data_IF_885515865542
#
_entry.id   IF_885515865542
#
_cell.length_a   1.000
_cell.length_b   1.000
_cell.length_c   1.000
_cell.angle_alpha   90.00
_cell.angle_beta   90.00
_cell.angle_gamma   90.00
#
_symmetry.space_group_name_H-M   'P 1'
#
loop_
_entity.id
_entity.type
_entity.pdbx_description
1 polymer ?
#
# COMPACT_ATOMS: atom_id res chain seq x y z
N UNK A 1 -24.89 -22.68 -6.42
CA UNK A 1 -24.55 -23.23 -8.06
C UNK A 1 -24.11 -24.75 -6.65
N UNK A 2 -24.89 -25.78 -7.21
CA UNK A 2 -24.34 -27.10 -6.65
C UNK A 2 -23.11 -27.05 -7.14
N UNK A 3 -22.47 -28.04 -5.80
CA UNK A 3 -21.19 -28.83 -5.83
C UNK A 3 -20.87 -29.73 -6.83
N UNK A 4 -20.23 -29.43 -7.88
CA UNK A 4 -19.78 -30.96 -8.62
C UNK A 4 -19.78 -31.80 -7.87
N UNK A 5 -20.09 -33.08 -8.08
CA UNK A 5 -19.65 -34.75 -7.51
C UNK A 5 -18.63 -34.71 -7.38
N UNK A 6 -17.95 -35.01 -6.52
CA UNK A 6 -16.33 -35.13 -6.01
C UNK A 6 -16.16 -36.60 -6.87
N UNK A 7 -15.41 -36.70 -8.02
CA UNK A 7 -15.62 -38.07 -8.40
C UNK A 7 -13.87 -38.76 -7.47
N UNK A 8 -14.51 -39.25 -6.34
CA UNK A 8 -13.78 -39.96 -5.61
C UNK A 8 -12.83 -41.29 -6.53
N UNK A 9 -11.56 -41.20 -6.57
CA UNK A 9 -11.04 -42.25 -7.32
C UNK A 9 -11.33 -43.88 -6.72
N UNK A 10 -12.18 -44.39 -7.14
CA UNK A 10 -12.72 -46.24 -6.98
C UNK A 10 -11.13 -46.48 -6.37
N UNK A 11 -9.83 -46.26 -6.86
CA UNK A 11 -8.78 -46.50 -5.81
C UNK A 11 -7.65 -45.74 -5.77
N UNK A 12 -7.10 -45.66 -4.59
CA UNK A 12 -6.00 -44.32 -4.49
C UNK A 12 -4.62 -45.30 -4.14
N UNK A 13 -3.89 -44.62 -4.65
CA UNK A 13 -2.08 -45.61 -4.57
C UNK A 13 -1.57 -44.19 -3.29
N UNK A 14 -0.94 -44.99 -2.10
CA UNK A 14 -0.31 -44.36 -1.25
C UNK A 14 1.27 -44.86 -1.69
N UNK A 15 2.21 -43.85 -1.43
CA UNK A 15 3.41 -44.26 -1.45
C UNK A 15 3.94 -43.90 0.45
N UNK A 16 4.55 -44.77 0.55
CA UNK A 16 5.10 -44.79 1.82
C UNK A 16 6.90 -45.15 1.63
N UNK A 17 7.63 -43.73 2.35
CA UNK A 17 8.93 -43.93 2.55
C UNK A 17 9.37 -44.82 3.58
N UNK A 18 9.85 -45.88 3.87
CA UNK A 18 10.58 -46.63 5.34
C UNK A 18 12.04 -45.71 6.13
N UNK A 19 12.10 -45.35 7.45
CA UNK A 19 13.10 -44.85 7.66
C UNK A 19 13.41 -45.60 8.76
N UNK A 20 14.78 -46.23 8.96
CA UNK A 20 15.59 -47.53 9.68
C UNK A 20 16.93 -46.94 9.78
N UNK A 21 17.64 -48.08 10.94
CA UNK A 21 18.99 -47.90 10.63
C UNK A 21 19.43 -48.74 9.29
N UNK A 22 20.92 -47.93 9.16
CA UNK A 22 21.35 -48.09 7.48
C UNK A 22 21.81 -49.63 7.80
N UNK A 23 22.14 -50.31 9.27
CA UNK A 23 22.39 -51.91 9.01
C UNK A 23 21.31 -52.89 9.11
N UNK A 24 19.84 -52.38 8.73
CA UNK A 24 18.63 -53.61 8.66
C UNK A 24 18.05 -53.74 7.65
N UNK A 25 18.78 -54.82 7.00
CA UNK A 25 17.80 -55.25 5.98
C UNK A 25 16.06 -55.64 6.12
N UNK A 26 15.93 -54.89 4.44
CA UNK A 26 14.68 -54.52 4.87
C UNK A 26 13.91 -54.93 3.83
N UNK A 27 13.12 -56.01 3.02
CA UNK A 27 12.75 -56.33 1.51
C UNK A 27 11.12 -56.01 1.83
N UNK A 28 10.79 -56.77 0.22
CA UNK A 28 9.65 -56.79 0.10
C UNK A 28 8.55 -57.51 1.42
N UNK A 29 8.79 -58.48 1.73
CA UNK A 29 7.86 -59.59 2.92
C UNK A 29 8.38 -58.32 3.99
N UNK A 30 9.14 -57.39 4.53
CA UNK A 30 8.77 -56.82 5.31
C UNK A 30 8.17 -55.73 5.48
N UNK A 31 7.85 -55.09 4.13
CA UNK A 31 7.23 -54.15 3.99
C UNK A 31 5.82 -54.76 4.07
N UNK A 32 5.36 -55.80 3.56
CA UNK A 32 3.84 -56.72 3.51
C UNK A 32 3.42 -56.23 4.68
N UNK A 33 4.53 -57.36 5.51
CA UNK A 33 4.17 -57.62 7.02
C UNK A 33 4.32 -56.30 7.73
N UNK A 34 4.87 -55.27 7.89
CA UNK A 34 5.02 -54.15 8.31
C UNK A 34 3.39 -53.40 7.69
N UNK A 35 3.34 -53.25 6.91
CA UNK A 35 1.51 -52.50 6.62
C UNK A 35 0.66 -53.59 6.83
N UNK A 36 0.44 -54.88 6.95
CA UNK A 36 -0.75 -56.14 7.94
C UNK A 36 -0.81 -55.62 8.93
N UNK A 37 0.28 -55.76 9.87
CA UNK A 37 0.41 -55.87 11.01
C UNK A 37 -0.09 -54.29 11.11
N UNK A 38 0.06 -53.26 11.27
CA UNK A 38 -0.16 -51.74 11.15
C UNK A 38 -1.69 -51.64 11.26
N UNK A 39 -2.33 -52.24 10.38
CA UNK A 39 -4.14 -52.14 10.02
C UNK A 39 -4.49 -53.26 10.82
N UNK A 40 -4.09 -54.30 11.09
CA UNK A 40 -4.50 -55.05 12.11
C UNK A 40 -4.53 -54.80 13.83
N UNK A 41 -3.41 -53.94 13.93
CA UNK A 41 -3.32 -53.00 15.09
C UNK A 41 -4.47 -51.90 15.56
N UNK A 42 -4.48 -51.47 14.47
CA UNK A 42 -5.38 -50.33 14.48
C UNK A 42 -7.29 -50.36 14.27
N UNK A 43 -6.93 -51.22 13.25
CA UNK A 43 -8.43 -51.43 13.00
C UNK A 43 -9.15 -52.91 13.06
N UNK A 44 -8.52 -54.09 13.49
CA UNK A 44 -8.62 -54.99 13.75
C UNK A 44 -9.14 -56.18 12.47
N UNK A 45 -9.81 -57.28 12.33
CA UNK A 45 -10.54 -57.87 11.11
C UNK A 45 -11.75 -56.64 10.81
N UNK A 46 -11.92 -55.26 11.32
CA UNK A 46 -12.65 -54.23 10.61
C UNK A 46 -11.64 -53.07 9.74
N UNK A 47 -10.31 -53.80 9.25
CA UNK A 47 -9.58 -52.69 8.21
C UNK A 47 -9.72 -52.52 6.76
N UNK A 48 -9.17 -51.62 6.46
CA UNK A 48 -9.61 -51.63 5.25
C UNK A 48 -9.08 -52.34 4.18
N UNK A 49 -9.22 -52.49 3.04
CA UNK A 49 -9.03 -53.51 1.80
C UNK A 49 -7.91 -52.67 1.04
N UNK A 50 -7.19 -53.15 0.91
CA UNK A 50 -5.66 -53.06 0.63
C UNK A 50 -4.94 -54.04 -0.35
N UNK A 51 -4.31 -53.40 -1.53
CA UNK A 51 -3.30 -54.03 -2.05
C UNK A 51 -1.34 -53.62 -1.75
N UNK A 52 -0.53 -54.29 -0.76
CA UNK A 52 0.78 -54.04 -1.35
C UNK A 52 1.16 -54.01 -2.75
N UNK A 53 2.00 -52.96 -2.83
CA UNK A 53 2.46 -52.97 -4.47
C UNK A 53 4.13 -53.01 -4.21
N UNK A 54 4.82 -52.77 -5.27
CA UNK A 54 6.32 -52.85 -5.20
C UNK A 54 6.94 -51.79 -4.14
N UNK A 55 8.01 -52.42 -3.51
CA UNK A 55 9.44 -52.19 -2.50
C UNK A 55 10.25 -51.93 -3.00
N UNK A 56 10.79 -50.86 -3.30
CA UNK A 56 12.16 -50.83 -3.29
C UNK A 56 13.63 -50.68 -2.39
N UNK A 57 14.04 -51.67 -1.76
CA UNK A 57 14.67 -51.81 -0.82
C UNK A 57 15.85 -50.86 -1.00
N UNK A 58 16.47 -50.21 -1.89
CA UNK A 58 17.63 -49.09 -1.98
C UNK A 58 17.19 -47.84 -1.61
N UNK A 59 15.50 -47.39 -2.33
CA UNK A 59 15.13 -46.10 -1.77
C UNK A 59 14.45 -46.19 -1.01
N UNK A 60 13.88 -47.75 -0.65
CA UNK A 60 13.37 -47.80 1.10
C UNK A 60 11.85 -47.18 0.50
N UNK A 61 11.07 -47.14 -0.28
CA UNK A 61 9.98 -46.77 -0.93
C UNK A 61 8.90 -47.75 -1.40
N UNK A 62 8.19 -47.73 -0.52
CA UNK A 62 6.86 -48.73 -1.46
C UNK A 62 5.69 -48.33 -1.25
N UNK A 63 4.63 -48.41 -2.15
CA UNK A 63 3.60 -48.37 -2.37
C UNK A 63 2.52 -49.05 -2.27
N UNK A 64 1.12 -48.68 -1.87
CA UNK A 64 0.14 -49.09 -1.15
C UNK A 64 -1.26 -48.65 -2.03
N UNK A 65 -2.13 -50.10 -2.75
CA UNK A 65 -3.58 -49.49 -3.53
C UNK A 65 -4.61 -50.20 -2.77
N UNK A 66 -5.37 -48.69 -2.19
CA UNK A 66 -6.89 -49.29 -1.00
C UNK A 66 -7.76 -48.36 -2.05
N UNK A 67 -9.30 -48.87 -1.66
CA UNK A 67 -10.24 -47.98 -1.88
C UNK A 67 -10.02 -46.45 -1.38
N UNK A 68 -10.58 -45.66 -2.61
CA UNK A 68 -10.28 -44.20 -2.33
C UNK A 68 -11.11 -43.66 -0.78
N UNK A 69 -12.03 -44.28 -1.08
CA UNK A 69 -12.77 -44.05 0.06
C UNK A 69 -12.13 -44.28 1.89
N UNK A 70 -11.35 -45.47 1.79
CA UNK A 70 -10.49 -46.04 3.10
C UNK A 70 -9.16 -45.64 3.05
N UNK A 71 -8.62 -45.41 1.67
CA UNK A 71 -6.83 -44.63 1.68
C UNK A 71 -7.37 -43.95 3.11
N UNK A 72 -7.25 -43.22 3.51
CA UNK A 72 -7.59 -42.22 4.53
C UNK A 72 -7.12 -43.34 6.00
N UNK A 73 -8.02 -44.03 6.08
CA UNK A 73 -7.88 -45.74 6.87
C UNK A 73 -6.03 -45.92 7.37
N UNK A 74 -6.13 -46.76 6.12
CA UNK A 74 -4.51 -46.75 5.63
C UNK A 74 -3.32 -45.80 6.18
N UNK A 75 -3.35 -44.55 5.46
CA UNK A 75 -2.59 -43.90 6.28
C UNK A 75 -2.43 -43.65 7.35
N UNK A 76 -3.93 -43.51 8.25
CA UNK A 76 -3.58 -43.11 10.03
C UNK A 76 -3.26 -45.02 10.39
N UNK A 77 -3.51 -45.78 10.00
CA UNK A 77 -2.98 -46.99 10.94
C UNK A 77 -1.34 -46.99 10.81
N UNK A 78 -0.70 -47.22 9.48
CA UNK A 78 0.60 -46.45 8.91
C UNK A 78 1.67 -45.57 9.87
N UNK A 79 0.24 -44.53 9.84
CA UNK A 79 1.12 -43.31 10.81
C UNK A 79 1.17 -43.67 11.99
N UNK A 80 -0.07 -44.24 12.88
CA UNK A 80 0.07 -44.47 14.11
C UNK A 80 1.23 -46.35 14.66
N UNK A 81 1.07 -47.01 13.71
CA UNK A 81 1.66 -48.19 13.74
C UNK A 81 3.44 -47.71 13.20
N UNK A 82 3.87 -46.92 13.40
CA UNK A 82 5.32 -46.17 12.80
C UNK A 82 6.31 -46.13 14.16
N UNK A 83 6.00 -47.49 15.36
CA UNK A 83 6.53 -47.62 16.70
C UNK A 83 6.28 -49.38 16.14
N UNK A 84 7.53 -50.00 15.80
CA UNK A 84 8.12 -51.49 16.78
C UNK A 84 8.11 -52.34 15.62
N UNK A 85 9.21 -52.67 14.83
CA UNK A 85 9.05 -54.31 14.42
C UNK A 85 10.36 -54.39 15.29
N UNK A 86 9.84 -55.54 15.87
CA UNK A 86 10.77 -56.10 16.83
C UNK A 86 11.59 -55.10 17.77
N UNK A 87 10.96 -54.38 18.43
CA UNK A 87 11.21 -53.54 19.52
C UNK A 87 11.97 -52.20 18.67
N UNK A 88 12.58 -52.47 17.91
CA UNK A 88 12.93 -51.15 16.63
C UNK A 88 12.14 -49.86 16.24
N UNK A 89 12.29 -48.83 15.98
CA UNK A 89 11.68 -47.82 15.88
C UNK A 89 11.47 -47.67 14.09
N UNK A 90 10.78 -47.39 13.64
CA UNK A 90 10.16 -47.39 12.26
C UNK A 90 9.82 -45.95 11.85
N UNK A 91 10.38 -45.10 11.36
CA UNK A 91 9.80 -43.58 10.98
C UNK A 91 9.41 -44.09 9.46
N UNK A 92 7.62 -43.94 9.61
CA UNK A 92 7.09 -43.97 8.29
C UNK A 92 7.03 -42.17 7.35
N UNK A 93 7.11 -42.13 6.75
CA UNK A 93 7.23 -40.58 5.71
C UNK A 93 6.26 -40.32 4.46
N UNK A 94 5.40 -39.91 4.53
CA UNK A 94 3.92 -40.23 3.15
C UNK A 94 4.41 -38.58 2.26
N UNK A 95 5.16 -39.56 1.01
CA UNK A 95 5.23 -38.34 0.32
C UNK A 95 4.42 -37.49 -0.64
N UNK A 96 3.50 -35.97 -0.08
CA UNK A 96 2.30 -35.26 -0.62
C UNK A 96 3.47 -35.13 -1.79
N UNK A 97 3.16 -35.30 -2.94
CA UNK A 97 4.60 -35.31 -4.17
C UNK A 97 4.88 -33.53 -4.42
N UNK A 98 5.66 -33.74 -5.40
CA UNK A 98 6.42 -32.32 -5.83
C UNK A 98 5.25 -31.02 -6.48
N UNK A 99 3.96 -31.11 -6.76
CA UNK A 99 2.81 -30.49 -6.85
C UNK A 99 2.99 -29.41 -5.81
N UNK A 100 2.94 -29.29 -4.44
CA UNK A 100 2.67 -28.34 -3.65
C UNK A 100 3.89 -27.34 -3.84
N UNK A 101 5.41 -27.80 -4.14
CA UNK A 101 6.39 -26.76 -4.63
C UNK A 101 6.30 -26.03 -5.77
N UNK A 102 5.54 -27.36 -6.74
CA UNK A 102 5.84 -26.11 -8.09
C UNK A 102 4.91 -24.81 -7.83
N UNK A 103 3.41 -25.59 -7.12
CA UNK A 103 2.68 -24.50 -7.28
C UNK A 103 3.03 -22.88 -6.40
N UNK A 104 3.56 -23.25 -5.13
CA UNK A 104 3.83 -22.07 -4.57
C UNK A 104 4.90 -20.91 -5.13
N UNK A 105 5.73 -21.69 -6.19
CA UNK A 105 6.93 -21.70 -7.10
C UNK A 105 6.31 -20.47 -8.18
N UNK A 106 5.28 -21.00 -8.69
CA UNK A 106 4.68 -19.93 -9.89
C UNK A 106 4.12 -18.91 -9.25
N UNK A 107 2.77 -19.25 -8.52
CA UNK A 107 1.54 -18.64 -7.25
C UNK A 107 2.14 -17.35 -7.07
N UNK A 108 3.29 -17.19 -5.72
CA UNK A 108 4.02 -16.57 -4.98
C UNK A 108 4.80 -14.99 -6.17
N UNK A 109 5.36 -15.63 -7.42
CA UNK A 109 5.79 -14.23 -8.21
C UNK A 109 4.69 -13.92 -8.78
N UNK A 110 3.45 -14.23 -9.21
CA UNK A 110 1.97 -14.23 -10.07
C UNK A 110 1.72 -13.38 -9.15
N UNK A 111 1.53 -13.81 -8.00
CA UNK A 111 0.84 -12.50 -6.61
C UNK A 111 1.22 -11.36 -6.31
N UNK A 112 2.59 -11.81 -5.82
CA UNK A 112 3.60 -10.26 -6.14
C UNK A 112 3.59 -9.62 -6.93
N UNK A 113 3.48 -9.66 -8.61
CA UNK A 113 3.40 -8.65 -9.46
C UNK A 113 1.80 -8.35 -9.56
N UNK A 114 0.76 -8.98 -9.60
CA UNK A 114 -0.89 -8.23 -9.61
C UNK A 114 -0.19 -7.18 -8.30
N UNK A 115 0.34 -7.18 -6.92
CA UNK A 115 0.65 -6.43 -5.88
C UNK A 115 0.89 -5.23 -6.42
N UNK A 116 1.99 -5.68 -7.14
CA UNK A 116 3.15 -4.15 -7.78
C UNK A 116 2.74 -3.49 -8.53
N UNK A 117 1.97 -4.29 -9.81
CA UNK A 117 1.11 -3.26 -10.46
C UNK A 117 -0.54 -2.60 -9.80
N UNK A 118 -0.90 -3.20 -8.93
CA UNK A 118 -1.94 -2.56 -8.32
C UNK A 118 -1.45 -1.18 -7.15
N UNK A 119 -0.17 -0.98 -6.90
CA UNK A 119 0.87 -0.18 -6.29
C UNK A 119 1.24 1.12 -7.57
N UNK A 120 1.42 0.70 -8.26
CA UNK A 120 1.96 1.38 -9.48
C UNK A 120 1.06 1.89 -10.41
N UNK A 121 -0.43 1.19 -10.47
CA UNK A 121 -1.64 2.21 -10.30
C UNK A 121 -2.41 3.01 -9.65
N UNK A 122 -2.19 3.04 -8.38
CA UNK A 122 -2.22 3.51 -6.93
C UNK A 122 -1.13 4.85 -7.14
N UNK A 123 -0.53 4.73 -7.63
CA UNK A 123 0.87 5.85 -7.79
C UNK A 123 0.06 6.60 -9.03
N UNK A 124 0.39 5.83 -9.73
CA UNK A 124 -0.32 6.44 -11.19
C UNK A 124 -1.94 7.50 -11.20
N UNK A 125 -2.81 7.22 -10.83
CA UNK A 125 -4.14 7.46 -9.81
C UNK A 125 -3.75 8.49 -9.41
N UNK A 126 -2.60 8.37 -8.57
CA UNK A 126 -2.49 9.54 -7.38
C UNK A 126 -1.96 10.50 -7.71
N UNK A 127 -1.39 10.66 -9.09
CA UNK A 127 -0.29 11.90 -9.28
C UNK A 127 -1.24 13.04 -9.92
N UNK A 128 -1.64 14.01 -8.89
CA UNK A 128 -2.26 15.02 -9.50
C UNK A 128 -2.37 15.33 -11.08
N UNK A 129 -3.55 15.23 -12.06
CA UNK A 129 -3.88 15.32 -13.33
C UNK A 129 -3.00 16.86 -13.68
N UNK A 130 -2.07 17.36 -13.84
CA UNK A 130 -1.33 18.91 -14.54
C UNK A 130 -2.44 19.34 -15.27
N UNK A 131 -3.57 19.59 -14.73
CA UNK A 131 -4.53 20.76 -15.56
C UNK A 131 -4.13 22.00 -15.80
N UNK A 132 -4.25 22.59 -16.93
CA UNK A 132 -3.50 24.02 -17.17
C UNK A 132 -4.25 24.73 -15.95
N UNK A 133 -4.02 25.07 -15.74
CA UNK A 133 -5.25 26.70 -14.64
C UNK A 133 -5.38 27.39 -15.79
N UNK A 134 -6.63 28.20 -16.00
CA UNK A 134 -7.24 29.14 -16.63
C UNK A 134 -6.85 30.41 -15.96
N UNK A 135 -6.10 31.28 -15.89
CA UNK A 135 -6.41 32.35 -15.17
C UNK A 135 -7.06 33.55 -16.01
N UNK A 136 -7.41 33.77 -16.74
CA UNK A 136 -8.23 35.17 -17.71
C UNK A 136 -9.58 35.49 -16.73
N UNK A 137 -10.04 35.94 -16.17
CA UNK A 137 -11.04 36.99 -15.70
C UNK A 137 -10.83 36.36 -13.81
N UNK A 138 -9.96 35.41 -13.58
CA UNK A 138 -9.45 35.15 -12.16
C UNK A 138 -9.27 35.89 -11.26
N UNK A 139 -10.26 35.96 -10.36
CA UNK A 139 -9.60 36.70 -9.02
C UNK A 139 -8.69 36.11 -8.18
N UNK A 140 -7.11 37.17 -8.18
CA UNK A 140 -6.42 36.49 -7.37
C UNK A 140 -5.92 37.68 -6.42
N UNK A 141 -5.70 37.03 -5.25
CA UNK A 141 -4.97 37.65 -3.85
C UNK A 141 -4.13 37.15 -3.26
N UNK A 142 -3.05 38.39 -3.11
CA UNK A 142 -2.14 38.02 -2.94
C UNK A 142 -1.30 38.86 -1.73
N UNK A 143 -0.60 38.27 -0.89
CA UNK A 143 -0.75 39.20 0.35
C UNK A 143 0.65 39.64 0.60
N UNK A 144 1.14 40.39 1.10
CA UNK A 144 2.49 40.81 0.72
C UNK A 144 2.62 41.61 -0.47
N UNK A 145 2.31 41.63 -0.99
CA UNK A 145 1.83 41.94 -2.67
C UNK A 145 2.59 43.17 -2.65
N UNK A 146 2.61 44.22 -1.86
CA UNK A 146 3.16 45.77 -2.57
C UNK A 146 4.72 45.42 -2.54
N UNK A 147 5.54 44.17 -2.58
CA UNK A 147 7.17 44.78 -2.84
C UNK A 147 7.96 43.10 -3.22
N UNK A 148 8.78 43.24 -3.38
CA UNK A 148 9.27 42.14 -3.87
C UNK A 148 8.61 40.75 -4.24
N UNK A 149 8.81 39.57 -4.18
CA UNK A 149 8.19 38.26 -5.00
C UNK A 149 6.64 38.91 -4.78
N UNK A 150 5.99 38.87 -4.36
CA UNK A 150 4.69 39.11 -3.99
C UNK A 150 4.19 39.95 -5.27
N UNK A 151 4.80 41.64 -5.39
CA UNK A 151 4.58 42.38 -6.09
C UNK A 151 5.26 41.63 -8.18
N UNK A 152 5.92 40.83 -7.70
CA UNK A 152 6.36 40.32 -9.51
C UNK A 152 5.09 39.19 -9.60
N UNK A 153 4.64 38.54 -8.53
CA UNK A 153 3.68 37.30 -8.51
C UNK A 153 2.01 38.48 -9.32
N UNK A 154 2.01 39.20 -9.06
CA UNK A 154 0.96 40.82 -9.56
C UNK A 154 1.11 40.97 -10.69
N UNK A 155 2.16 41.36 -11.26
CA UNK A 155 2.75 41.26 -12.73
C UNK A 155 2.08 39.95 -13.16
N UNK A 156 2.97 39.26 -12.93
CA UNK A 156 2.72 37.69 -13.94
C UNK A 156 1.29 37.18 -13.84
N UNK A 157 0.60 37.40 -13.19
CA UNK A 157 -1.16 37.03 -12.73
C UNK A 157 -1.71 38.39 -14.03
N UNK A 158 -1.00 39.54 -13.73
CA UNK A 158 -1.80 40.52 -14.78
C UNK A 158 -1.63 40.12 -15.95
N UNK A 159 0.07 39.96 -16.53
CA UNK A 159 0.06 39.18 -18.03
C UNK A 159 -0.81 37.58 -18.14
N UNK A 160 -1.32 37.03 -17.55
CA UNK A 160 -2.02 36.09 -17.75
C UNK A 160 -4.13 36.81 -17.78
N UNK A 161 -4.03 37.52 -17.45
CA UNK A 161 -5.72 38.05 -18.01
C UNK A 161 -6.37 37.97 -16.36
N UNK A 162 -5.57 37.86 -14.79
CA UNK A 162 -6.46 38.07 -13.79
C UNK A 162 -6.48 39.48 -13.50
N UNK A 163 -7.46 39.35 -12.92
CA UNK A 163 -7.91 40.31 -11.66
C UNK A 163 -6.97 40.53 -10.88
N UNK A 164 -6.40 41.54 -9.66
CA UNK A 164 -5.56 41.08 -8.47
C UNK A 164 -6.01 42.24 -7.60
N UNK A 165 -6.24 41.72 -5.99
CA UNK A 165 -5.61 42.51 -4.90
C UNK A 165 -4.43 42.31 -4.27
N UNK A 166 -3.67 42.78 -4.21
CA UNK A 166 -2.81 43.22 -2.87
C UNK A 166 -3.19 43.61 -1.41
N UNK A 167 -2.76 42.74 -0.21
CA UNK A 167 -2.83 43.10 0.61
C UNK A 167 -1.56 43.25 1.15
N UNK A 168 -0.92 44.39 2.02
CA UNK A 168 -0.23 44.40 2.97
C UNK A 168 -0.51 45.83 3.80
N UNK A 169 0.74 45.66 5.10
CA UNK A 169 0.84 46.41 6.23
C UNK A 169 0.76 47.86 5.56
N UNK A 170 1.54 48.34 4.93
CA UNK A 170 2.04 49.91 4.60
C UNK A 170 1.53 50.48 3.38
N UNK A 171 0.48 51.72 4.05
CA UNK A 171 -0.57 51.84 2.90
C UNK A 171 -0.12 53.11 1.60
N UNK A 172 1.50 53.48 1.73
CA UNK A 172 1.81 54.02 0.94
C UNK A 172 2.38 52.85 0.04
N UNK A 173 2.88 52.07 0.80
CA UNK A 173 3.72 51.38 -0.55
C UNK A 173 2.67 50.53 -1.48
N UNK A 174 1.27 50.13 -0.65
CA UNK A 174 0.53 49.47 -1.31
C UNK A 174 -0.37 50.47 -2.66
N UNK A 175 -0.20 52.08 -1.88
CA UNK A 175 -1.01 52.67 -3.56
C UNK A 175 0.06 52.93 -4.02
N UNK A 176 1.18 53.07 -4.24
CA UNK A 176 2.73 53.14 -5.08
C UNK A 176 2.19 51.68 -5.86
N UNK A 177 2.15 50.38 -5.51
CA UNK A 177 1.96 49.48 -5.84
C UNK A 177 1.14 49.11 -6.37
N UNK A 178 -0.14 49.45 -6.42
CA UNK A 178 -1.30 49.55 -6.99
C UNK A 178 -1.33 50.41 -8.32
N UNK A 179 -0.97 52.04 -8.16
CA UNK A 179 -0.65 52.42 -9.63
C UNK A 179 -0.21 52.17 -10.00
N UNK A 180 1.02 51.49 -10.26
CA UNK A 180 2.38 50.81 -11.01
C UNK A 180 1.78 50.17 -11.94
N UNK A 181 0.92 48.76 -10.91
CA UNK A 181 0.01 47.73 -11.64
C UNK A 181 -0.90 48.23 -12.16
N UNK A 182 -1.86 49.13 -11.82
CA UNK A 182 -2.96 49.60 -12.96
C UNK A 182 -2.68 50.26 -14.31
N UNK A 183 -0.79 50.61 -14.21
CA UNK A 183 -0.62 51.56 -15.28
C UNK A 183 -0.08 50.15 -16.34
N UNK A 184 0.72 49.18 -15.44
CA UNK A 184 1.07 47.67 -16.23
C UNK A 184 -0.08 47.16 -16.76
N UNK A 185 -1.47 47.03 -16.06
CA UNK A 185 -2.84 46.53 -16.74
C UNK A 185 -3.23 47.34 -17.98
N UNK A 186 -2.94 48.49 -17.97
CA UNK A 186 -3.46 49.55 -19.21
C UNK A 186 -2.81 49.12 -20.38
N UNK A 187 -1.49 49.14 -20.33
CA UNK A 187 -0.24 49.10 -20.87
C UNK A 187 -0.56 47.49 -21.72
N UNK A 188 -1.07 46.14 -21.04
CA UNK A 188 -1.66 45.68 -21.72
C UNK A 188 -2.98 45.53 -22.53
N UNK A 189 -3.46 46.59 -22.42
CA UNK A 189 -5.35 46.43 -23.37
C UNK A 189 -6.06 45.82 -22.86
N UNK A 190 -5.92 45.30 -21.75
CA UNK A 190 -7.20 44.42 -21.24
C UNK A 190 -8.00 45.05 -20.15
N UNK A 191 -8.99 44.62 -19.65
CA UNK A 191 -9.94 45.09 -18.59
C UNK A 191 -9.68 44.61 -17.28
N UNK A 192 -8.80 44.35 -16.64
CA UNK A 192 -7.93 43.19 -15.58
C UNK A 192 -7.77 44.99 -14.38
N UNK A 193 -8.94 44.80 -13.22
CA UNK A 193 -8.63 45.10 -12.31
C UNK A 193 -7.50 44.81 -11.30
N UNK A 194 -7.29 46.35 -10.69
CA UNK A 194 -6.07 46.34 -9.29
C UNK A 194 -7.03 46.68 -7.94
N UNK A 195 -6.76 45.79 -6.80
CA UNK A 195 -7.23 46.69 -5.67
C UNK A 195 -6.08 46.50 -4.18
N UNK A 196 -5.94 47.18 -3.85
CA UNK A 196 -5.31 47.23 -2.66
C UNK A 196 -6.02 47.06 -1.12
N UNK A 197 -5.40 46.73 0.10
CA UNK A 197 -5.99 46.62 1.02
C UNK A 197 -5.06 46.77 1.88
N UNK A 198 -4.96 47.53 2.91
CA UNK A 198 -4.39 47.49 4.35
C UNK A 198 -4.62 46.33 5.48
N UNK A 199 -4.11 45.72 5.76
CA UNK A 199 -4.31 44.65 6.98
C UNK A 199 -3.09 44.02 7.58
N UNK A 200 -3.25 44.18 8.62
CA UNK A 200 -2.01 43.21 9.40
C UNK A 200 -2.80 41.79 9.51
N UNK A 201 -2.22 40.93 8.85
CA UNK A 201 -2.39 39.72 8.60
C UNK A 201 -1.88 39.05 10.06
N UNK A 202 -0.78 39.64 10.85
CA UNK A 202 -0.74 38.58 12.37
C UNK A 202 -1.80 38.71 12.93
N UNK A 203 -2.36 40.12 13.31
CA UNK A 203 -3.75 40.33 14.07
C UNK A 203 -4.56 39.04 14.15
N UNK A 204 -5.83 39.69 14.07
CA UNK A 204 -7.43 39.41 14.70
C UNK A 204 -7.50 38.47 13.22
N UNK A 205 -8.19 36.95 13.32
CA UNK A 205 -9.00 36.33 12.38
C UNK A 205 -10.21 37.25 11.84
N UNK A 206 -10.73 38.32 12.86
CA UNK A 206 -11.59 39.46 12.04
C UNK A 206 -11.11 40.17 10.87
N UNK A 207 -9.53 40.56 11.32
CA UNK A 207 -9.33 41.96 10.31
C UNK A 207 -9.06 41.26 8.75
N UNK A 208 -8.56 40.05 9.09
CA UNK A 208 -8.12 39.17 7.80
C UNK A 208 -9.83 38.94 7.16
N UNK A 209 -10.95 38.25 7.70
CA UNK A 209 -11.94 38.35 7.32
C UNK A 209 -12.13 38.99 6.57
N UNK A 210 -12.39 40.50 7.33
CA UNK A 210 -13.10 41.43 6.60
C UNK A 210 -11.99 41.85 5.42
N UNK A 211 -10.97 42.04 5.34
CA UNK A 211 -9.77 42.42 4.10
C UNK A 211 -9.94 41.11 3.12
N UNK A 212 -10.49 39.62 3.26
CA UNK A 212 -10.68 38.95 2.11
C UNK A 212 -12.41 39.52 1.82
N UNK A 213 -13.24 39.41 2.67
CA UNK A 213 -14.81 40.13 2.53
C UNK A 213 -14.72 41.21 1.18
N UNK A 214 -13.40 42.05 1.87
CA UNK A 214 -13.60 43.89 0.98
C UNK A 214 -13.02 43.11 -0.75
N UNK A 215 -12.04 42.22 -0.59
CA UNK A 215 -11.19 42.05 -1.69
C UNK A 215 -12.53 41.18 -2.77
N UNK A 216 -13.25 40.67 -1.87
CA UNK A 216 -14.92 40.10 -2.64
C UNK A 216 -15.76 40.68 -3.11
N UNK A 217 -16.18 42.06 -2.74
CA UNK A 217 -17.36 43.17 -2.44
C UNK A 217 -16.24 43.62 -3.88
N UNK A 218 -15.31 43.76 -4.35
CA UNK A 218 -14.59 45.02 -4.88
C UNK A 218 -14.24 44.30 -6.32
N UNK A 219 -13.95 42.71 -6.77
CA UNK A 219 -13.23 42.72 -7.65
C UNK A 219 -13.87 40.95 -8.20
N UNK A 220 -14.81 40.52 -6.92
CA UNK A 220 -16.00 39.39 -7.19
C UNK A 220 -14.63 38.29 -6.26
N UNK A 221 -15.65 36.98 -6.34
CA UNK A 221 -15.15 36.06 -5.66
C UNK A 221 -13.42 35.48 -5.62
N UNK A 222 -12.84 35.06 -5.17
CA UNK A 222 -11.50 35.03 -4.61
C UNK A 222 -11.23 33.65 -5.49
N UNK A 223 -10.67 33.26 -7.02
CA UNK A 223 -10.31 31.74 -7.54
C UNK A 223 -9.06 31.60 -7.10
N UNK A 224 -8.08 32.78 -6.51
CA UNK A 224 -6.46 32.01 -6.36
C UNK A 224 -6.07 32.77 -4.84
N UNK A 225 -5.53 32.21 -4.10
CA UNK A 225 -5.16 32.94 -2.75
C UNK A 225 -3.51 32.50 -2.35
N UNK A 226 -2.47 33.93 -3.12
CA UNK A 226 -1.26 33.57 -2.44
C UNK A 226 -1.17 34.49 -1.54
N UNK A 227 -0.48 32.96 -0.47
CA UNK A 227 -0.38 33.51 1.09
C UNK A 227 1.60 33.86 0.80
N UNK A 228 1.93 34.64 0.82
CA UNK A 228 3.08 35.65 0.23
C UNK A 228 4.06 36.28 1.09
N UNK A 229 2.36 36.96 2.55
CA UNK A 229 3.41 37.74 3.60
C UNK A 229 4.21 36.70 4.52
N UNK A 230 5.42 37.31 4.73
CA UNK A 230 6.27 36.96 5.82
C UNK A 230 7.21 38.02 6.33
N UNK A 231 7.35 37.76 7.74
CA UNK A 231 8.39 38.40 8.34
C UNK A 231 9.76 37.26 9.03
N UNK A 232 10.89 37.74 9.04
CA UNK A 232 12.10 37.33 9.69
C UNK A 232 12.73 37.97 10.65
N UNK A 233 12.72 36.64 11.92
CA UNK A 233 13.05 37.54 12.91
C UNK A 233 14.45 36.83 13.31
N UNK A 234 15.30 37.35 13.14
CA UNK A 234 16.78 36.29 13.51
C UNK A 234 17.12 36.99 15.22
N UNK A 235 17.42 35.85 15.75
CA UNK A 235 17.41 35.70 17.34
C UNK A 235 18.51 34.55 17.78
N UNK A 236 19.31 34.83 18.73
CA UNK A 236 20.36 33.80 19.61
C UNK A 236 19.44 32.62 20.38
N UNK A 237 19.81 31.82 19.60
CA UNK A 237 18.55 30.30 20.50
C UNK A 237 18.87 30.16 21.70
N UNK A 238 20.04 30.19 22.44
CA UNK A 238 20.35 30.44 23.28
C UNK A 238 20.08 31.32 24.68
N UNK A 239 19.55 32.51 23.69
CA UNK A 239 18.85 33.51 24.90
C UNK A 239 17.84 33.68 24.98
N UNK A 240 16.69 32.43 24.30
CA UNK A 240 15.72 32.44 23.90
C UNK A 240 14.80 31.44 24.91
N UNK A 241 13.45 31.89 25.08
CA UNK A 241 12.66 31.38 25.80
C UNK A 241 11.48 31.12 24.97
N UNK A 242 10.64 29.70 25.25
CA UNK A 242 9.90 29.37 23.72
C UNK A 242 8.46 30.26 24.00
N UNK A 243 8.53 30.90 25.39
CA UNK A 243 7.04 31.71 25.52
C UNK A 243 7.41 32.75 24.59
N UNK A 244 8.23 33.86 24.59
CA UNK A 244 8.48 35.00 24.08
C UNK A 244 8.10 35.41 22.17
N UNK A 245 8.01 34.03 21.53
CA UNK A 245 7.80 33.76 20.35
C UNK A 245 6.56 34.55 19.83
N UNK A 246 5.39 34.81 20.58
CA UNK A 246 4.17 35.01 20.28
C UNK A 246 4.36 36.64 20.11
N UNK A 247 4.85 36.86 21.23
CA UNK A 247 5.21 38.65 21.14
C UNK A 247 6.09 38.95 20.03
N UNK A 248 7.26 38.40 19.12
CA UNK A 248 8.00 38.85 18.72
C UNK A 248 7.85 38.55 17.05
N UNK A 249 6.72 37.90 16.98
CA UNK A 249 5.69 37.60 15.83
C UNK A 249 4.66 38.27 15.33
N UNK A 250 4.41 39.37 16.48
CA UNK A 250 3.46 40.59 16.36
C UNK A 250 4.59 42.20 16.27
N UNK A 251 5.60 41.97 16.30
CA UNK A 251 6.25 43.65 16.07
C UNK A 251 6.40 43.26 14.66
#
# INVERSE_FOLDING_TARGET
MGKAPKIEAEFARLTVRIELDSAIEFEQKDFELFVQEAVRQIYGTAGPSFKVCDFDPTSRKGSLVGRGDQVLKLWSALSISGLFLNNKRIAAHFNSGKMAHLIFLVLIPVVLLFIFIAFLLTIFFSIPSKRPMFFYKKHAVITGGSKGIGYQLAIGLLDRGCNVTIIARNKEDLKKACDELQAHAEDLGQDQKVHWISADLAGTYEDVEKAIKEAEEKLGPVDILINNAGHSVQVFIFIFRFAEIPKMLLE
#
